data_IF_867039021100
#
_entry.id   IF_867039021100
#
_cell.length_a   1.000
_cell.length_b   1.000
_cell.length_c   1.000
_cell.angle_alpha   90.00
_cell.angle_beta   90.00
_cell.angle_gamma   90.00
#
_symmetry.space_group_name_H-M   'P 1'
#
loop_
_entity.id
_entity.type
_entity.pdbx_description
1 polymer ?
#
# COMPACT_ATOMS: atom_id res chain seq x y z
N UNK A 1 -58.32 40.31 44.09
CA UNK A 1 -56.56 39.71 43.84
C UNK A 1 -56.54 38.51 44.84
N UNK A 2 -56.31 37.54 43.73
CA UNK A 2 -56.40 36.30 44.19
C UNK A 2 -54.99 35.55 44.97
N UNK A 3 -55.34 35.03 45.92
CA UNK A 3 -54.02 34.26 47.09
C UNK A 3 -54.06 32.96 46.21
N UNK A 4 -52.92 32.59 45.99
CA UNK A 4 -52.14 31.35 45.64
C UNK A 4 -51.46 31.05 46.66
N UNK A 5 -52.29 30.26 47.03
CA UNK A 5 -51.64 28.59 48.30
C UNK A 5 -50.59 27.82 47.40
N UNK A 6 -49.65 27.80 48.15
CA UNK A 6 -48.36 26.95 47.84
C UNK A 6 -48.69 25.65 48.48
N UNK A 7 -48.52 24.68 48.17
CA UNK A 7 -48.58 23.37 48.23
C UNK A 7 -47.12 22.84 48.24
N UNK A 8 -46.56 22.48 49.53
CA UNK A 8 -45.53 21.70 49.83
C UNK A 8 -45.99 20.11 49.53
N UNK A 9 -44.71 19.54 48.24
CA UNK A 9 -44.66 18.01 48.51
C UNK A 9 -43.76 17.44 49.01
N UNK A 10 -43.92 16.94 50.22
CA UNK A 10 -42.85 16.39 50.67
C UNK A 10 -42.04 14.78 49.89
N UNK A 11 -40.92 14.89 50.04
CA UNK A 11 -40.42 13.87 49.35
C UNK A 11 -40.05 12.96 50.15
N UNK A 12 -40.56 11.43 50.30
CA UNK A 12 -39.96 10.42 51.56
C UNK A 12 -38.67 9.63 50.59
N UNK A 13 -37.26 10.09 51.07
CA UNK A 13 -36.55 9.12 50.93
C UNK A 13 -36.39 7.71 51.38
N UNK A 14 -36.53 6.61 50.53
CA UNK A 14 -36.55 5.22 51.27
C UNK A 14 -35.51 4.74 51.22
N UNK A 15 -34.48 4.61 51.79
CA UNK A 15 -32.92 4.17 51.77
C UNK A 15 -32.89 2.53 52.06
N UNK A 16 -32.84 2.07 51.07
CA UNK A 16 -32.34 0.51 50.50
C UNK A 16 -31.19 0.31 50.87
N UNK A 17 -30.60 -0.50 51.79
CA UNK A 17 -29.34 -0.68 51.89
C UNK A 17 -29.08 -1.76 51.25
N UNK A 18 -27.96 -1.44 50.00
CA UNK A 18 -27.51 -2.33 49.36
C UNK A 18 -26.49 -3.30 50.15
N UNK A 19 -26.59 -4.31 50.00
CA UNK A 19 -25.88 -5.40 50.34
C UNK A 19 -24.82 -5.82 49.21
N UNK A 20 -23.54 -5.12 49.50
CA UNK A 20 -21.98 -5.82 48.72
C UNK A 20 -22.05 -7.15 49.01
N UNK A 21 -22.68 -8.24 47.76
CA UNK A 21 -22.31 -9.78 47.64
C UNK A 21 -20.70 -9.38 47.13
N UNK A 22 -19.49 -10.30 47.88
CA UNK A 22 -18.29 -10.48 47.59
C UNK A 22 -18.39 -11.03 45.50
N UNK A 23 -18.06 -10.47 45.07
CA UNK A 23 -17.91 -11.28 43.54
C UNK A 23 -16.79 -11.92 43.71
N UNK A 24 -17.22 -13.24 43.87
CA UNK A 24 -15.83 -14.06 43.71
C UNK A 24 -15.13 -14.01 42.16
N UNK A 25 -13.90 -13.31 41.82
CA UNK A 25 -14.06 -13.34 40.80
C UNK A 25 -12.67 -14.79 40.47
N UNK A 26 -13.87 -15.27 39.61
CA UNK A 26 -13.69 -17.34 38.84
C UNK A 26 -12.30 -16.60 38.29
N UNK A 27 -10.97 -17.12 38.56
CA UNK A 27 -9.73 -17.04 37.73
C UNK A 27 -10.09 -18.16 37.01
N UNK A 28 -10.81 -17.69 35.78
CA UNK A 28 -10.61 -18.84 34.38
C UNK A 28 -9.11 -18.99 34.40
N UNK A 29 -8.94 -20.75 34.68
CA UNK A 29 -7.71 -21.16 34.20
C UNK A 29 -7.90 -20.90 32.80
N UNK A 30 -7.04 -20.24 31.96
CA UNK A 30 -6.51 -20.07 30.69
C UNK A 30 -6.30 -21.77 30.66
N UNK A 31 -6.96 -22.78 29.17
CA UNK A 31 -6.54 -23.91 28.99
C UNK A 31 -5.13 -24.03 28.50
N UNK A 32 -4.80 -24.90 29.13
CA UNK A 32 -3.05 -25.37 28.29
C UNK A 32 -3.41 -26.05 27.28
N UNK A 33 -3.89 -25.04 26.38
CA UNK A 33 -3.12 -25.62 24.71
C UNK A 33 -1.91 -25.45 24.25
N UNK A 34 -1.91 -26.73 23.45
CA UNK A 34 -0.72 -26.90 22.76
C UNK A 34 -0.01 -25.48 21.62
N UNK A 35 1.02 -25.93 21.27
CA UNK A 35 1.63 -24.48 20.86
C UNK A 35 0.70 -23.40 20.10
N UNK A 36 0.94 -22.49 20.97
CA UNK A 36 -0.01 -21.14 20.45
C UNK A 36 1.05 -20.89 19.27
N UNK A 37 0.19 -20.73 18.21
CA UNK A 37 1.06 -19.73 16.79
C UNK A 37 0.87 -18.50 17.61
N UNK A 38 1.80 -18.11 18.00
CA UNK A 38 2.66 -16.49 18.39
C UNK A 38 3.44 -16.08 16.85
N UNK A 39 2.32 -14.76 16.95
CA UNK A 39 3.26 -13.78 15.87
C UNK A 39 4.09 -12.81 16.45
N UNK A 40 5.42 -12.40 16.22
CA UNK A 40 5.99 -11.29 16.66
C UNK A 40 6.00 -10.42 15.68
N UNK A 41 5.07 -9.28 15.79
CA UNK A 41 4.97 -8.29 14.79
C UNK A 41 6.32 -7.26 15.25
N UNK A 42 7.31 -6.47 14.48
CA UNK A 42 8.04 -5.57 14.48
C UNK A 42 8.07 -4.90 13.10
N UNK A 43 7.74 -3.31 13.70
CA UNK A 43 7.43 -2.23 12.44
C UNK A 43 8.90 -2.03 12.15
N UNK A 44 9.14 -2.29 10.91
CA UNK A 44 10.65 -1.92 10.64
C UNK A 44 10.90 -0.21 10.73
N UNK A 45 10.32 0.07 9.93
CA UNK A 45 10.00 1.67 9.38
C UNK A 45 8.85 2.52 9.27
N UNK A 46 8.67 3.55 9.56
CA UNK A 46 7.28 4.51 9.72
C UNK A 46 7.87 5.80 9.31
N UNK A 47 6.57 7.14 9.17
CA UNK A 47 6.95 8.37 8.76
C UNK A 47 7.03 8.92 10.19
N UNK A 48 6.24 7.94 11.33
CA UNK A 48 6.05 8.96 12.48
C UNK A 48 7.20 8.39 13.62
N UNK A 49 7.67 9.66 14.01
CA UNK A 49 8.45 9.52 15.11
C UNK A 49 8.26 8.48 16.09
N UNK A 50 9.17 7.85 17.18
CA UNK A 50 8.68 6.49 18.14
C UNK A 50 8.39 5.65 17.79
N UNK A 51 7.65 5.34 16.06
CA UNK A 51 6.64 3.90 15.77
C UNK A 51 7.57 2.97 15.17
N UNK A 52 8.72 3.13 14.55
CA UNK A 52 9.39 2.05 13.93
C UNK A 52 11.03 2.09 14.38
N UNK A 53 11.79 0.78 14.00
CA UNK A 53 13.53 1.34 13.89
C UNK A 53 14.24 2.23 12.79
N UNK A 54 13.18 2.74 11.71
CA UNK A 54 13.75 3.64 11.11
C UNK A 54 12.37 4.64 10.78
N UNK A 55 12.88 5.88 10.84
CA UNK A 55 12.05 6.88 10.10
C UNK A 55 12.14 7.16 9.05
N UNK A 56 11.56 7.42 8.10
CA UNK A 56 11.65 8.11 6.49
C UNK A 56 10.24 8.68 6.23
N UNK A 57 10.27 10.13 6.02
CA UNK A 57 9.14 11.09 6.50
C UNK A 57 8.61 10.61 4.78
N UNK A 58 9.23 10.19 3.90
CA UNK A 58 8.48 9.88 2.56
C UNK A 58 7.55 8.83 2.75
N UNK A 59 7.65 7.57 3.35
CA UNK A 59 6.89 6.26 3.75
C UNK A 59 5.54 7.17 4.09
N UNK A 60 4.82 7.51 3.23
CA UNK A 60 3.25 8.41 3.35
C UNK A 60 2.44 7.50 2.78
N UNK A 61 1.18 6.79 3.71
CA UNK A 61 0.43 5.53 2.93
C UNK A 61 1.18 5.02 2.04
N UNK A 62 1.91 4.07 2.76
CA UNK A 62 2.38 2.97 2.07
C UNK A 62 1.64 2.12 0.87
N UNK A 63 1.83 1.64 0.14
CA UNK A 63 0.62 0.22 -0.14
C UNK A 63 1.23 -0.49 -0.90
N UNK A 64 1.63 -0.33 -2.29
CA UNK A 64 2.39 -1.38 -3.07
C UNK A 64 3.70 -1.68 -2.39
N UNK A 65 4.49 -3.48 -2.49
CA UNK A 65 5.74 -3.71 -2.22
C UNK A 65 6.16 -4.54 -3.06
N UNK A 66 7.24 -4.61 -3.68
CA UNK A 66 7.80 -5.59 -4.44
C UNK A 66 9.81 -5.73 -4.01
N UNK A 67 9.90 -7.03 -4.19
CA UNK A 67 10.73 -7.43 -4.51
C UNK A 67 11.70 -8.28 -5.06
N UNK A 68 12.65 -7.87 -6.34
CA UNK A 68 13.26 -8.85 -6.93
C UNK A 68 14.46 -9.60 -6.05
N UNK A 69 14.88 -10.64 -6.93
CA UNK A 69 15.71 -11.57 -6.48
C UNK A 69 17.42 -10.79 -5.83
N UNK A 70 17.39 -9.96 -6.55
CA UNK A 70 18.69 -9.10 -5.58
C UNK A 70 18.75 -7.45 -5.77
N UNK A 71 17.00 -7.44 -5.46
CA UNK A 71 16.77 -6.16 -5.30
C UNK A 71 16.65 -5.88 -4.09
N UNK A 72 17.02 -4.45 -3.34
CA UNK A 72 15.88 -4.06 -2.03
C UNK A 72 14.55 -4.28 -2.48
N UNK A 73 14.11 -3.91 -0.88
CA UNK A 73 12.81 -4.06 -0.92
C UNK A 73 12.24 -2.40 -1.36
N UNK A 74 11.14 -2.63 -2.35
CA UNK A 74 10.88 -1.51 -3.08
C UNK A 74 9.65 -1.12 -2.62
N UNK A 75 8.72 0.32 -2.34
CA UNK A 75 7.71 0.41 -1.84
C UNK A 75 7.28 1.65 -2.55
N UNK A 76 5.85 1.81 -2.76
CA UNK A 76 4.99 3.04 -3.40
C UNK A 76 4.09 3.32 -2.24
N UNK A 77 4.46 4.77 -2.48
CA UNK A 77 4.56 6.09 -1.34
C UNK A 77 3.39 6.27 -2.20
N UNK A 78 1.90 6.23 -1.37
CA UNK A 78 1.12 6.49 -1.82
C UNK A 78 1.02 8.37 -2.01
N UNK A 79 0.86 8.23 -0.70
CA UNK A 79 0.91 10.61 -0.15
C UNK A 79 1.91 11.29 -0.49
N UNK A 80 3.57 10.68 -0.83
CA UNK A 80 4.39 11.26 -1.74
C UNK A 80 4.44 11.28 -3.11
N UNK A 81 3.68 10.16 -3.64
CA UNK A 81 4.30 10.20 -4.92
C UNK A 81 5.76 9.72 -5.27
N UNK A 82 5.97 9.12 -4.54
CA UNK A 82 7.53 8.61 -5.11
C UNK A 82 7.51 6.52 -4.50
N UNK A 83 8.20 6.65 -4.64
CA UNK A 83 9.14 5.17 -4.15
C UNK A 83 10.23 4.78 -3.18
N UNK A 84 10.17 4.31 -2.14
CA UNK A 84 11.59 3.93 -1.35
C UNK A 84 11.99 2.75 -1.31
N UNK A 85 13.31 2.88 -1.25
CA UNK A 85 13.65 1.30 -1.02
C UNK A 85 14.34 1.00 0.32
N UNK A 86 14.23 -0.11 0.98
CA UNK A 86 14.68 -0.70 1.69
C UNK A 86 15.83 -1.81 1.77
N UNK A 87 16.94 -2.04 2.49
CA UNK A 87 17.70 -3.34 2.55
C UNK A 87 17.52 -3.43 3.82
N UNK A 88 16.77 -5.23 4.16
CA UNK A 88 16.50 -5.56 5.72
C UNK A 88 17.84 -6.88 5.80
N UNK A 89 18.25 -6.90 6.42
CA UNK A 89 19.43 -7.88 6.91
C UNK A 89 18.21 -8.92 7.34
N UNK A 90 18.70 -10.64 6.59
CA UNK A 90 18.22 -11.77 6.93
C UNK A 90 18.15 -12.01 8.57
N UNK A 91 16.79 -12.64 8.55
CA UNK A 91 16.26 -12.37 10.24
C UNK A 91 16.06 -11.77 10.86
N UNK A 92 15.39 -10.45 10.21
CA UNK A 92 14.51 -9.21 10.61
C UNK A 92 15.53 -7.81 11.79
N UNK A 93 16.89 -8.18 11.87
CA UNK A 93 17.78 -7.65 12.40
C UNK A 93 17.73 -5.81 12.37
N UNK A 94 17.95 -5.71 11.13
CA UNK A 94 18.43 -3.77 11.06
C UNK A 94 17.30 -4.05 9.20
N UNK A 95 16.97 -2.61 9.39
CA UNK A 95 17.31 -1.88 8.53
C UNK A 95 17.56 -0.95 7.70
N UNK A 96 17.83 -0.57 6.83
CA UNK A 96 18.47 0.73 6.29
C UNK A 96 17.78 1.16 4.81
N UNK A 97 17.53 2.51 5.08
CA UNK A 97 16.69 3.03 3.33
C UNK A 97 18.04 3.04 2.63
N UNK A 98 17.68 2.49 1.41
CA UNK A 98 18.87 2.66 0.63
C UNK A 98 18.61 4.42 -0.11
N UNK A 99 20.09 4.82 -0.06
CA UNK A 99 20.16 6.35 -1.03
C UNK A 99 19.99 6.67 -2.22
N UNK A 100 17.95 5.36 -2.43
CA UNK A 100 17.33 5.96 -3.81
C UNK A 100 16.14 6.36 -3.59
N UNK A 101 15.66 7.61 -4.39
CA UNK A 101 14.21 7.77 -4.36
C UNK A 101 13.95 8.14 -5.50
N UNK A 102 12.90 7.07 -6.20
CA UNK A 102 12.12 7.15 -7.46
C UNK A 102 10.70 8.34 -7.99
N UNK A 103 10.85 9.05 -7.77
CA UNK A 103 9.61 9.80 -8.42
C UNK A 103 8.56 8.83 -9.46
N UNK A 104 7.33 9.47 -9.22
CA UNK A 104 6.38 8.57 -9.78
C UNK A 104 5.81 9.56 -10.53
N UNK A 105 5.84 10.26 -11.51
CA UNK A 105 4.49 11.03 -12.36
C UNK A 105 3.09 11.12 -12.28
N UNK A 106 2.23 11.44 -12.61
CA UNK A 106 2.46 13.01 -12.06
C UNK A 106 2.94 12.85 -10.67
N UNK A 107 2.80 13.94 -10.20
CA UNK A 107 3.72 14.57 -8.73
C UNK A 107 2.27 14.05 -7.67
N UNK A 108 1.04 14.19 -8.42
CA UNK A 108 -0.16 13.60 -7.55
C UNK A 108 -0.63 12.13 -7.74
N UNK A 109 0.22 11.41 -8.45
CA UNK A 109 0.12 10.32 -9.08
C UNK A 109 -0.68 9.01 -8.29
N UNK A 110 -0.24 9.41 -7.38
CA UNK A 110 -0.91 7.95 -5.69
C UNK A 110 -0.63 7.04 -6.45
N UNK A 111 0.68 6.61 -6.24
CA UNK A 111 0.65 5.37 -6.62
C UNK A 111 0.32 4.19 -5.41
N UNK A 112 -0.17 3.07 -5.83
CA UNK A 112 -1.35 1.75 -5.24
C UNK A 112 -0.24 0.47 -5.77
N UNK A 113 -0.13 -0.24 -6.78
CA UNK A 113 0.50 -1.38 -7.01
C UNK A 113 1.84 -0.96 -7.39
N UNK A 114 2.23 -2.65 -6.92
CA UNK A 114 4.09 -2.49 -7.58
C UNK A 114 4.18 -3.95 -8.04
N UNK A 115 4.91 -3.90 -8.93
CA UNK A 115 5.17 -5.44 -9.36
C UNK A 115 7.24 -5.28 -9.90
N UNK A 116 7.77 -6.48 -9.27
CA UNK A 116 8.99 -6.50 -10.06
C UNK A 116 8.93 -7.08 -11.40
N UNK A 117 9.62 -6.93 -12.24
CA UNK A 117 9.69 -7.54 -13.65
C UNK A 117 10.86 -7.88 -14.46
N UNK A 118 10.31 -9.67 -14.29
CA UNK A 118 11.61 -10.81 -14.30
C UNK A 118 11.66 -11.10 -15.72
N UNK A 119 11.21 -10.01 -16.80
CA UNK A 119 11.17 -10.45 -18.39
C UNK A 119 11.88 -9.19 -19.03
N UNK A 120 11.81 -9.48 -20.12
CA UNK A 120 12.44 -8.80 -21.58
C UNK A 120 11.36 -7.89 -21.84
N UNK A 121 10.38 -8.35 -20.98
CA UNK A 121 9.49 -7.27 -21.82
C UNK A 121 9.25 -6.09 -21.34
N UNK A 122 8.23 -5.48 -21.38
CA UNK A 122 7.26 -3.71 -20.96
C UNK A 122 8.83 -2.85 -20.99
N UNK A 123 9.57 -3.06 -22.53
CA UNK A 123 10.41 -2.04 -22.61
C UNK A 123 9.96 -0.74 -22.68
N UNK A 124 11.12 0.19 -22.06
CA UNK A 124 11.11 1.54 -21.92
C UNK A 124 11.80 2.30 -22.74
N UNK A 125 11.91 3.64 -23.09
CA UNK A 125 12.83 4.14 -23.80
C UNK A 125 13.07 5.27 -23.61
N UNK A 126 14.33 6.07 -22.87
CA UNK A 126 14.57 7.15 -22.68
C UNK A 126 14.66 8.00 -23.58
N UNK A 127 13.52 9.41 -22.84
CA UNK A 127 13.31 10.42 -24.05
C UNK A 127 14.65 11.15 -24.00
N UNK A 128 15.47 10.92 -23.79
CA UNK A 128 16.87 12.17 -24.12
C UNK A 128 17.69 10.91 -24.22
N UNK A 129 18.43 9.85 -24.33
CA UNK A 129 19.20 9.33 -24.09
C UNK A 129 18.83 8.01 -25.53
N UNK A 130 17.58 8.03 -25.65
CA UNK A 130 17.05 6.83 -26.53
C UNK A 130 17.42 5.44 -26.20
N UNK A 131 18.15 5.18 -25.08
CA UNK A 131 18.30 4.33 -24.64
C UNK A 131 16.67 2.81 -24.51
N UNK A 132 17.50 2.19 -24.58
CA UNK A 132 16.29 0.93 -24.08
C UNK A 132 16.44 -0.21 -23.21
N UNK A 133 15.71 0.02 -21.92
CA UNK A 133 15.66 -0.94 -21.29
C UNK A 133 14.51 -1.85 -20.89
N UNK A 134 13.97 -3.52 -20.72
CA UNK A 134 12.68 -3.75 -19.64
C UNK A 134 12.80 -2.64 -18.40
N UNK A 135 11.57 -2.09 -18.48
CA UNK A 135 11.01 -2.11 -16.83
C UNK A 135 10.99 -2.88 -15.76
N UNK A 136 12.11 -2.77 -14.66
CA UNK A 136 12.41 -3.41 -13.76
C UNK A 136 11.61 -3.71 -12.92
N UNK A 137 11.22 -2.47 -12.35
CA UNK A 137 10.02 -2.02 -11.41
C UNK A 137 8.57 -1.18 -12.30
N UNK A 138 7.24 -1.54 -12.07
CA UNK A 138 6.36 -1.52 -12.80
C UNK A 138 5.35 -0.82 -11.66
N UNK A 139 4.34 0.40 -11.60
CA UNK A 139 3.65 0.79 -10.77
C UNK A 139 2.32 1.32 -11.60
N UNK A 140 1.34 1.00 -10.82
CA UNK A 140 -0.47 1.85 -11.25
C UNK A 140 -0.85 2.94 -10.17
N UNK A 141 -1.56 3.52 -10.11
CA UNK A 141 -1.44 4.36 -9.96
C UNK A 141 -2.75 4.79 -9.03
N UNK A 142 -3.98 5.91 -8.55
CA UNK A 142 -5.19 6.27 -8.76
C UNK A 142 -5.37 7.40 -9.65
N UNK A 143 -4.15 8.37 -10.24
CA UNK A 143 -4.18 8.59 -11.11
C UNK A 143 -4.76 8.12 -12.62
N UNK A 144 -4.56 6.67 -12.08
CA UNK A 144 -5.18 5.98 -13.48
C UNK A 144 -3.74 5.91 -14.32
N UNK A 145 -2.23 6.04 -13.96
CA UNK A 145 -1.01 5.60 -14.96
C UNK A 145 -0.70 4.27 -14.94
N UNK A 146 -0.01 3.69 -15.72
CA UNK A 146 1.09 2.51 -15.26
C UNK A 146 2.34 3.63 -15.62
N UNK A 147 2.79 3.56 -14.80
CA UNK A 147 4.49 4.32 -14.16
C UNK A 147 5.69 3.19 -14.27
N UNK A 148 6.84 3.29 -15.09
CA UNK A 148 7.87 2.60 -15.61
C UNK A 148 8.95 2.77 -14.94
N UNK A 149 10.15 2.10 -14.30
CA UNK A 149 11.27 2.60 -14.14
C UNK A 149 12.33 1.66 -14.95
N UNK A 150 13.66 1.85 -14.91
CA UNK A 150 15.03 1.24 -15.08
C UNK A 150 16.09 2.26 -15.11
N UNK A 151 16.94 1.71 -14.20
CA UNK A 151 17.96 2.71 -14.02
C UNK A 151 18.91 3.40 -15.52
N UNK A 152 18.99 2.27 -16.03
CA UNK A 152 19.63 1.98 -17.98
C UNK A 152 18.77 3.19 -18.39
N UNK A 153 17.66 3.87 -17.93
CA UNK A 153 16.80 4.38 -18.77
C UNK A 153 16.57 5.87 -18.24
N UNK A 154 16.37 5.52 -16.98
CA UNK A 154 16.07 6.52 -15.80
C UNK A 154 17.44 7.02 -14.97
N UNK A 155 18.21 7.52 -15.38
CA UNK A 155 19.36 7.61 -14.77
C UNK A 155 19.62 8.27 -13.54
N UNK A 156 19.98 7.34 -12.88
CA UNK A 156 20.12 8.06 -11.01
C UNK A 156 21.00 9.10 -11.00
N UNK A 157 20.65 10.13 -10.66
CA UNK A 157 21.70 11.28 -10.06
C UNK A 157 21.62 11.88 -8.29
N UNK A 158 22.13 12.05 -8.03
CA UNK A 158 22.55 11.94 -6.38
C UNK A 158 21.34 11.55 -5.78
N UNK A 159 21.26 10.41 -5.56
CA UNK A 159 19.77 9.21 -4.97
C UNK A 159 18.62 9.81 -5.59
N UNK A 160 18.70 10.35 -6.98
CA UNK A 160 16.83 11.00 -7.23
C UNK A 160 16.91 9.93 -8.40
N UNK A 161 15.83 9.72 -9.14
CA UNK A 161 15.74 9.36 -10.54
C UNK A 161 14.05 9.48 -10.42
N UNK A 162 13.68 9.59 -12.23
CA UNK A 162 12.26 9.55 -12.16
C UNK A 162 11.50 8.91 -13.36
N UNK A 163 10.75 7.85 -12.61
CA UNK A 163 10.47 7.19 -13.84
C UNK A 163 9.32 7.51 -14.88
N UNK A 164 9.03 6.53 -15.75
CA UNK A 164 7.92 6.91 -17.23
C UNK A 164 6.73 6.50 -17.02
N UNK A 165 5.98 7.63 -17.14
CA UNK A 165 4.52 7.05 -17.52
C UNK A 165 4.48 6.53 -18.86
N UNK A 166 4.13 5.07 -18.76
CA UNK A 166 3.53 4.36 -20.36
C UNK A 166 2.55 4.43 -20.51
N UNK A 167 1.69 4.37 -19.78
CA UNK A 167 0.15 4.63 -19.88
C UNK A 167 -0.80 5.42 -19.15
N UNK A 168 -1.34 6.50 -19.59
CA UNK A 168 -2.71 7.13 -18.86
C UNK A 168 -4.23 6.98 -19.53
N UNK A 169 -4.81 6.85 -18.39
CA UNK A 169 -6.24 5.97 -18.62
C UNK A 169 -7.27 7.02 -19.23
N UNK A 170 -7.28 7.17 -20.09
CA UNK A 170 -8.44 7.95 -21.09
C UNK A 170 -10.08 7.99 -20.17
N UNK A 171 -10.09 6.70 -19.76
CA UNK A 171 -11.89 6.65 -18.77
C UNK A 171 -11.42 6.73 -17.53
N UNK A 172 -10.86 7.71 -16.74
CA UNK A 172 -10.41 7.94 -15.41
C UNK A 172 -10.71 7.08 -14.26
N UNK A 173 -9.74 6.27 -14.89
CA UNK A 173 -9.25 4.57 -13.82
C UNK A 173 -8.87 4.78 -12.95
N UNK A 174 -8.96 4.02 -11.74
CA UNK A 174 -8.53 4.72 -10.68
C UNK A 174 -8.15 3.22 -10.04
N UNK A 175 -6.21 3.17 -10.30
CA UNK A 175 -5.70 1.91 -10.33
C UNK A 175 -5.75 1.46 -8.87
N UNK A 176 -6.13 0.42 -8.15
CA UNK A 176 -5.95 -0.17 -6.90
C UNK A 176 -4.47 -1.09 -6.40
N UNK A 177 -4.53 -1.93 -7.60
CA UNK A 177 -3.57 -3.19 -7.37
C UNK A 177 -2.99 -3.43 -9.06
N UNK A 178 -1.87 -4.17 -8.75
CA UNK A 178 -1.12 -4.35 -9.78
C UNK A 178 -0.49 -6.14 -9.68
N UNK A 179 -0.71 -6.37 -10.71
CA UNK A 179 -0.39 -7.87 -11.06
C UNK A 179 0.54 -8.03 -12.28
N UNK A 180 1.58 -9.04 -12.50
CA UNK A 180 2.04 -9.00 -13.77
C UNK A 180 2.19 -11.18 -13.72
N UNK A 181 1.62 -11.38 -14.88
CA UNK A 181 1.81 -12.79 -15.12
C UNK A 181 2.32 -12.84 -16.58
N UNK A 182 2.95 -14.43 -16.91
CA UNK A 182 3.32 -14.87 -17.97
C UNK A 182 2.94 -16.01 -18.31
N UNK A 183 2.13 -16.12 -19.43
CA UNK A 183 1.03 -17.35 -19.89
C UNK A 183 1.66 -17.66 -21.36
N UNK A 184 1.22 -18.56 -21.87
CA UNK A 184 1.90 -19.37 -23.19
C UNK A 184 1.62 -18.35 -24.28
N UNK A 185 0.70 -17.44 -24.22
CA UNK A 185 0.15 -16.24 -24.97
C UNK A 185 0.85 -14.96 -24.85
N UNK A 186 1.65 -14.65 -23.79
CA UNK A 186 2.36 -13.57 -23.51
C UNK A 186 2.66 -13.41 -21.94
N UNK A 187 3.41 -12.00 -22.09
CA UNK A 187 3.23 -11.40 -20.62
C UNK A 187 2.38 -10.57 -20.16
N UNK A 188 1.55 -10.64 -19.60
CA UNK A 188 0.40 -9.55 -19.12
C UNK A 188 0.36 -9.13 -17.96
N UNK A 189 0.29 -7.26 -17.70
CA UNK A 189 -0.34 -6.76 -16.59
C UNK A 189 -1.52 -6.62 -16.71
N UNK A 190 -2.00 -6.41 -14.95
CA UNK A 190 -3.12 -7.17 -14.62
C UNK A 190 -3.29 -5.61 -13.38
N UNK A 191 -4.04 -4.55 -13.77
CA UNK A 191 -4.37 -3.48 -12.63
C UNK A 191 -6.01 -3.48 -12.36
N UNK A 192 -6.29 -3.56 -11.14
CA UNK A 192 -7.64 -3.37 -10.60
C UNK A 192 -8.06 -1.93 -11.24
N UNK A 193 -9.06 -1.50 -11.50
CA UNK A 193 -9.81 -0.36 -11.73
C UNK A 193 -10.86 -0.47 -11.17
N UNK A 194 -10.58 -0.25 -9.63
CA UNK A 194 -11.80 0.61 -9.04
C UNK A 194 -12.90 1.40 -9.36
N UNK A 195 -12.69 2.25 -9.95
CA UNK A 195 -13.45 2.89 -10.42
C UNK A 195 -14.73 2.46 -11.65
N UNK A 196 -13.87 1.35 -12.55
CA UNK A 196 -14.60 1.37 -13.57
C UNK A 196 -15.45 -0.12 -13.24
N UNK A 197 -15.23 -0.57 -12.31
CA UNK A 197 -15.58 -2.33 -11.90
C UNK A 197 -14.88 -3.49 -12.46
N UNK A 198 -13.62 -3.43 -12.72
CA UNK A 198 -13.05 -4.20 -13.82
C UNK A 198 -11.40 -4.27 -13.58
N UNK A 199 -10.87 -5.55 -13.53
CA UNK A 199 -9.40 -5.33 -13.93
C UNK A 199 -9.18 -5.31 -15.18
N UNK A 200 -8.18 -4.22 -15.87
CA UNK A 200 -7.42 -4.19 -16.98
C UNK A 200 -6.18 -4.75 -17.17
N UNK A 201 -6.27 -5.05 -17.97
CA UNK A 201 -5.08 -5.90 -18.59
C UNK A 201 -4.32 -4.92 -20.00
N UNK A 202 -2.48 -5.25 -19.66
CA UNK A 202 -2.26 -4.54 -20.88
C UNK A 202 -1.12 -5.61 -21.29
N UNK A 203 -0.98 -5.67 -22.54
CA UNK A 203 0.07 -6.81 -23.28
C UNK A 203 1.86 -6.08 -22.81
N UNK A 204 2.53 -6.52 -23.43
CA UNK A 204 4.24 -6.46 -23.24
C UNK A 204 4.37 -5.30 -23.59
N UNK A 205 3.44 -4.50 -24.11
CA UNK A 205 3.96 -3.02 -24.73
C UNK A 205 2.95 -1.77 -23.90
N UNK A 206 2.37 -2.19 -22.65
CA UNK A 206 1.56 -1.12 -21.59
C UNK A 206 0.28 -1.09 -22.73
N UNK A 207 -0.22 -1.98 -23.99
CA UNK A 207 -1.03 -1.47 -24.61
C UNK A 207 -2.95 -2.04 -23.79
N UNK A 208 -3.16 -1.58 -23.33
CA UNK A 208 -4.86 -2.03 -22.87
C UNK A 208 -5.20 -3.35 -24.19
N UNK A 209 -5.54 -4.30 -23.38
CA UNK A 209 -6.08 -6.01 -24.19
C UNK A 209 -7.21 -6.16 -23.72
N UNK A 210 -8.18 -7.22 -24.16
CA UNK A 210 -8.85 -7.73 -23.96
C UNK A 210 -8.65 -9.12 -23.80
N UNK A 211 -8.45 -10.11 -22.67
CA UNK A 211 -8.92 -11.41 -22.79
C UNK A 211 -9.81 -11.84 -22.55
N UNK A 212 -9.73 -13.57 -23.19
CA UNK A 212 -10.89 -14.28 -22.89
C UNK A 212 -11.29 -14.13 -21.21
N UNK A 213 -12.60 -14.03 -20.61
CA UNK A 213 -13.32 -14.23 -19.91
C UNK A 213 -13.66 -13.16 -19.27
N UNK A 214 -14.41 -13.15 -18.10
CA UNK A 214 -14.85 -11.76 -17.15
C UNK A 214 -14.25 -11.24 -15.82
N UNK A 215 -13.51 -10.04 -16.13
CA UNK A 215 -12.87 -9.51 -15.14
C UNK A 215 -13.10 -8.17 -14.84
N UNK A 216 -14.93 -8.30 -14.74
CA UNK A 216 -15.85 -7.36 -14.42
C UNK A 216 -16.32 -7.78 -12.75
N UNK A 217 -16.75 -6.68 -11.90
CA UNK A 217 -17.22 -6.86 -10.82
C UNK A 217 -19.28 -6.29 -11.51
N UNK A 218 -20.43 -7.60 -11.04
CA UNK A 218 -21.13 -7.66 -11.67
C UNK A 218 -22.81 -7.10 -10.42
#
# INVERSE_FOLDING_TARGET
MPRFRTFAVGVLALAIPAALAPVASASASAPSGGPRNEFRQTNLVSDMSGAAQLIDPSLKNAWGLALGPATPLWVADNGTSVSTLYSITPGGGMVQQVPLTVTLPPMDSSPTGLVFNPTGNFVITSKMTKAKAPALFIFSSEGGQVIAWNPMVDPVMGGASTAQVEYSSPAGAVYKGLALASTRFGTFLYATDFHNGRVQVFNSRFHPVRLPGSFRDR
#
